data_IF_611936203577
#
_entry.id   IF_611936203577
#
_cell.length_a   1.000
_cell.length_b   1.000
_cell.length_c   1.000
_cell.angle_alpha   90.00
_cell.angle_beta   90.00
_cell.angle_gamma   90.00
#
_symmetry.space_group_name_H-M   'P 1'
#
loop_
_entity.id
_entity.type
_entity.pdbx_description
1 polymer ?
#
# COMPACT_ATOMS: atom_id res chain seq x y z
N UNK A 1 -20.70 7.38 -14.49
CA UNK A 1 -19.92 7.88 -13.98
C UNK A 1 -19.99 9.44 -14.29
N UNK A 2 -19.50 10.13 -13.50
CA UNK A 2 -20.16 11.49 -13.30
C UNK A 2 -18.81 12.86 -14.29
N UNK A 3 -17.81 12.29 -13.98
CA UNK A 3 -16.83 13.54 -14.81
C UNK A 3 -15.05 13.04 -15.64
N UNK A 4 -15.00 11.93 -16.36
CA UNK A 4 -13.99 11.02 -16.85
C UNK A 4 -13.21 12.26 -17.12
N UNK A 5 -12.77 13.50 -17.31
CA UNK A 5 -11.78 14.47 -17.11
C UNK A 5 -11.75 14.85 -15.53
N UNK A 6 -11.99 14.41 -14.72
CA UNK A 6 -11.90 15.05 -13.12
C UNK A 6 -10.38 14.04 -12.93
N UNK A 7 -10.03 13.01 -13.80
CA UNK A 7 -8.42 12.05 -12.49
C UNK A 7 -7.26 13.13 -13.19
N UNK A 8 -7.17 13.83 -14.34
CA UNK A 8 -5.80 14.80 -14.89
C UNK A 8 -5.86 15.58 -13.51
N UNK A 9 -6.94 16.13 -13.10
CA UNK A 9 -7.01 17.17 -12.09
C UNK A 9 -6.39 17.01 -11.07
N UNK A 10 -7.15 15.19 -10.49
CA UNK A 10 -6.35 15.06 -9.43
C UNK A 10 -4.64 14.93 -8.93
N UNK A 11 -4.42 14.78 -10.24
CA UNK A 11 -2.87 14.51 -10.42
C UNK A 11 -1.95 15.75 -10.35
N UNK A 12 -2.84 17.10 -10.44
CA UNK A 12 -2.13 18.55 -10.37
C UNK A 12 -2.42 19.21 -9.45
N UNK A 13 -3.43 18.87 -8.41
CA UNK A 13 -3.11 19.48 -6.73
C UNK A 13 -2.18 18.71 -6.06
N UNK A 14 -1.99 19.16 -5.03
CA UNK A 14 -1.27 18.83 -3.46
C UNK A 14 -1.90 17.87 -3.18
N UNK A 15 -1.57 16.45 -2.97
CA UNK A 15 -2.39 15.31 -2.31
C UNK A 15 -2.62 15.73 -0.74
N UNK A 16 -1.73 17.01 0.01
CA UNK A 16 -1.72 16.88 1.03
C UNK A 16 -2.72 16.94 1.99
N UNK A 17 -4.25 17.49 1.59
CA UNK A 17 -4.87 17.88 2.21
C UNK A 17 -5.84 17.20 2.88
N UNK A 18 -6.62 17.36 3.93
CA UNK A 18 -7.53 16.71 5.16
C UNK A 18 -8.55 15.78 3.36
N UNK A 19 -9.21 16.75 2.69
CA UNK A 19 -9.84 15.90 2.01
C UNK A 19 -9.19 14.59 0.75
N UNK A 20 -8.07 15.11 0.41
CA UNK A 20 -7.38 13.67 -0.13
C UNK A 20 -6.73 12.82 0.72
N UNK A 21 -6.75 12.88 2.16
CA UNK A 21 -6.56 12.02 3.12
C UNK A 21 -7.39 11.01 3.51
N UNK A 22 -8.98 11.55 3.10
CA UNK A 22 -9.41 11.19 4.26
C UNK A 22 -10.47 9.42 3.74
N UNK A 23 -10.08 9.54 1.82
CA UNK A 23 -10.47 7.77 1.56
C UNK A 23 -9.34 7.09 2.09
N UNK A 24 -8.03 7.12 2.57
CA UNK A 24 -6.94 6.23 2.99
C UNK A 24 -7.22 6.20 4.50
N UNK A 25 -7.34 7.24 5.41
CA UNK A 25 -8.26 6.81 6.84
C UNK A 25 -9.51 6.40 6.88
N UNK A 26 -10.42 6.11 6.10
CA UNK A 26 -11.66 5.12 5.88
C UNK A 26 -10.99 3.64 5.58
N UNK A 27 -9.33 3.55 4.57
CA UNK A 27 -9.06 2.01 4.22
C UNK A 27 -8.43 1.59 5.76
N UNK A 28 -8.15 2.71 6.93
CA UNK A 28 -6.84 2.58 7.48
C UNK A 28 -7.52 2.02 8.65
N UNK A 29 -8.61 2.96 9.22
CA UNK A 29 -9.69 2.58 9.80
C UNK A 29 -10.30 1.23 9.94
N UNK A 30 -10.57 0.85 8.14
CA UNK A 30 -11.30 -0.35 8.21
C UNK A 30 -10.46 -1.48 8.47
N UNK A 31 -8.78 -1.77 8.27
CA UNK A 31 -7.80 -2.52 8.31
C UNK A 31 -7.72 -2.65 9.97
N UNK A 32 -8.06 -1.64 10.69
CA UNK A 32 -7.82 -2.19 12.40
C UNK A 32 -8.55 -3.21 12.62
N UNK A 33 -9.79 -3.12 12.37
CA UNK A 33 -11.04 -4.20 12.59
C UNK A 33 -10.75 -5.78 12.53
N UNK A 34 -9.66 -5.83 11.47
CA UNK A 34 -8.71 -7.27 11.28
C UNK A 34 -7.97 -7.71 12.77
N UNK A 35 -8.12 -6.69 13.98
CA UNK A 35 -7.09 -7.33 14.77
C UNK A 35 -5.51 -6.84 14.61
N UNK A 36 -5.39 -6.45 13.40
CA UNK A 36 -3.82 -6.18 12.73
C UNK A 36 -3.00 -4.88 13.57
N UNK A 37 -1.89 -4.56 13.95
CA UNK A 37 -1.27 -3.69 14.36
C UNK A 37 -0.06 -3.72 13.36
N UNK A 38 0.48 -2.20 14.10
CA UNK A 38 1.97 -2.01 13.75
C UNK A 38 2.15 -1.97 12.64
N UNK A 39 3.39 -3.02 11.96
CA UNK A 39 4.15 -2.94 10.56
C UNK A 39 3.25 -4.23 9.88
N UNK A 40 2.60 -4.93 10.10
CA UNK A 40 1.12 -6.04 9.39
C UNK A 40 0.31 -4.77 8.59
N UNK A 41 -0.42 -4.02 10.15
CA UNK A 41 -1.26 -2.89 9.66
C UNK A 41 -1.01 -2.11 8.11
N UNK A 42 0.40 -1.65 8.54
CA UNK A 42 0.77 -0.81 7.80
C UNK A 42 1.06 -1.27 6.25
N UNK A 43 1.59 -3.13 6.44
CA UNK A 43 1.75 -3.90 5.27
C UNK A 43 0.50 -3.82 4.68
N UNK A 44 -0.43 -4.14 5.37
CA UNK A 44 -1.94 -4.42 4.46
C UNK A 44 -2.47 -2.94 4.05
N UNK A 45 -2.40 -2.36 4.77
CA UNK A 45 -2.60 -0.39 3.99
C UNK A 45 -2.45 -0.68 2.98
N UNK A 46 -0.62 -0.88 2.82
CA UNK A 46 -0.22 -0.49 1.71
C UNK A 46 -0.21 -1.42 0.25
N UNK A 47 -0.52 -2.83 0.65
CA UNK A 47 -0.58 -3.99 -0.50
C UNK A 47 -2.09 -3.21 -1.01
N UNK A 48 -3.37 -3.08 -0.08
CA UNK A 48 -4.52 -2.68 -0.93
C UNK A 48 -4.30 -1.21 -1.75
N UNK A 49 -3.89 -0.36 -0.84
CA UNK A 49 -3.52 1.17 -1.53
C UNK A 49 -2.55 0.78 -3.10
N UNK A 50 -1.88 0.05 -3.38
CA UNK A 50 -1.19 -0.81 -4.02
C UNK A 50 -1.83 -1.33 -5.54
N UNK A 51 -2.37 -2.00 -5.35
CA UNK A 51 -3.46 -2.75 -5.72
C UNK A 51 -4.14 -2.15 -6.58
N UNK A 52 -5.73 -1.18 -5.90
CA UNK A 52 -5.98 -0.51 -6.40
C UNK A 52 -4.99 1.24 -7.01
N UNK A 53 -4.44 1.52 -7.17
CA UNK A 53 -3.31 2.58 -7.75
C UNK A 53 -3.15 1.85 -9.01
N UNK A 54 -2.00 0.45 -9.03
CA UNK A 54 -2.14 -0.22 -10.25
C UNK A 54 -3.22 -0.27 -11.28
N UNK A 55 -4.77 -0.53 -10.36
CA UNK A 55 -5.54 -0.82 -11.75
C UNK A 55 -6.06 0.42 -12.09
N UNK A 56 -5.85 1.45 -11.28
CA UNK A 56 -6.67 3.18 -11.53
C UNK A 56 -5.26 3.55 -12.45
N UNK A 57 -4.07 3.13 -12.62
CA UNK A 57 -3.15 3.40 -13.56
C UNK A 57 -3.50 2.76 -15.03
N UNK A 58 -3.46 1.83 -14.95
CA UNK A 58 -4.39 0.96 -16.16
C UNK A 58 -5.01 1.33 -16.38
N UNK A 59 -6.09 1.29 -15.38
CA UNK A 59 -7.57 2.07 -15.82
C UNK A 59 -7.50 3.53 -16.27
N UNK A 60 -6.22 4.43 -16.33
CA UNK A 60 -6.26 5.73 -16.69
C UNK A 60 -5.47 6.02 -17.80
N UNK A 61 -4.85 4.41 -18.40
CA UNK A 61 -4.42 4.97 -19.67
C UNK A 61 -5.46 4.62 -20.46
N UNK A 62 -6.92 4.26 -19.89
CA UNK A 62 -8.13 3.76 -20.56
C UNK A 62 -8.96 4.95 -20.48
N UNK A 63 -9.07 6.13 -20.26
CA UNK A 63 -9.95 7.40 -20.60
C UNK A 63 -9.45 7.86 -22.17
N UNK A 64 -8.20 7.64 -22.73
CA UNK A 64 -7.75 7.43 -24.13
C UNK A 64 -7.94 6.36 -25.01
N UNK A 65 -8.37 5.01 -23.97
CA UNK A 65 -8.08 4.16 -24.89
C UNK A 65 -9.48 3.68 -25.32
N UNK A 66 -9.36 2.89 -26.98
CA UNK A 66 -10.71 2.70 -27.02
C UNK A 66 -11.70 1.55 -26.28
N UNK A 67 -13.06 1.31 -26.90
CA UNK A 67 -13.55 0.53 -26.67
C UNK A 67 -12.47 -1.02 -27.15
N UNK A 68 -12.41 -2.08 -26.08
CA UNK A 68 -11.80 -3.50 -26.20
C UNK A 68 -9.96 -3.01 -26.11
N UNK A 69 -9.95 -2.14 -26.08
CA UNK A 69 -8.33 -2.14 -26.08
C UNK A 69 -7.59 -3.01 -25.14
N UNK A 70 -8.33 -3.13 -24.06
CA UNK A 70 -7.40 -3.83 -23.21
C UNK A 70 -7.69 -5.77 -24.06
N UNK A 71 -9.07 -5.81 -24.54
CA UNK A 71 -8.70 -7.32 -25.79
C UNK A 71 -8.19 -7.31 -26.76
N UNK A 72 -7.79 -6.05 -27.06
CA UNK A 72 -6.86 -5.92 -28.04
C UNK A 72 -5.56 -6.16 -27.92
N UNK A 73 -4.64 -5.94 -27.07
CA UNK A 73 -3.66 -5.40 -25.75
C UNK A 73 -3.69 -7.01 -25.43
N UNK A 74 -4.40 -7.62 -24.90
CA UNK A 74 -4.15 -9.08 -24.32
C UNK A 74 -4.28 -10.10 -25.83
N UNK A 75 -4.68 -9.95 -27.22
CA UNK A 75 -4.93 -10.19 -28.04
C UNK A 75 -3.37 -10.67 -28.50
N UNK A 76 -2.41 -9.24 -28.17
CA UNK A 76 -1.32 -8.82 -28.91
C UNK A 76 -0.09 -9.55 -28.27
N UNK A 77 -0.50 -9.38 -26.52
CA UNK A 77 0.66 -10.44 -26.15
C UNK A 77 0.45 -11.78 -26.18
N UNK A 78 -0.80 -12.27 -26.90
CA UNK A 78 -0.98 -14.05 -26.83
C UNK A 78 -0.37 -13.97 -27.78
N UNK A 79 -0.58 -12.91 -29.07
CA UNK A 79 0.45 -13.59 -30.11
C UNK A 79 2.00 -13.86 -30.28
N UNK A 80 2.05 -12.87 -29.36
CA UNK A 80 3.77 -13.06 -29.10
C UNK A 80 4.01 -14.02 -27.93
N UNK A 81 3.41 -14.19 -27.10
CA UNK A 81 3.49 -15.66 -26.43
C UNK A 81 3.76 -16.38 -26.98
N UNK A 82 3.08 -16.82 -28.17
CA UNK A 82 2.89 -18.19 -28.78
C UNK A 82 4.12 -19.14 -29.17
N UNK A 83 4.10 -20.27 -28.98
CA UNK A 83 5.20 -21.08 -29.10
C UNK A 83 6.83 -20.52 -28.10
N UNK A 84 6.59 -19.76 -27.15
CA UNK A 84 7.63 -19.26 -26.29
C UNK A 84 7.41 -19.10 -25.12
N UNK A 85 6.18 -18.50 -24.53
CA UNK A 85 5.18 -18.30 -22.93
C UNK A 85 4.52 -18.40 -22.52
N UNK A 86 4.35 -20.45 -22.18
CA UNK A 86 3.22 -20.78 -22.25
C UNK A 86 1.98 -20.53 -21.13
N UNK A 87 2.98 -19.43 -20.36
CA UNK A 87 2.14 -19.32 -19.15
C UNK A 87 1.21 -18.11 -19.52
N UNK A 88 1.92 -17.14 -20.33
CA UNK A 88 1.13 -15.97 -20.31
C UNK A 88 0.22 -15.92 -22.02
N UNK A 89 0.39 -17.18 -22.74
CA UNK A 89 -0.63 -17.43 -23.94
C UNK A 89 -2.05 -17.81 -22.85
N UNK A 90 -2.01 -18.61 -22.36
CA UNK A 90 -3.08 -18.94 -21.35
C UNK A 90 -3.65 -17.83 -20.60
N UNK A 91 -3.03 -17.28 -20.24
CA UNK A 91 -3.23 -15.99 -19.42
C UNK A 91 -4.12 -15.01 -20.63
N UNK A 92 -3.61 -14.55 -21.34
CA UNK A 92 -3.86 -13.72 -22.58
C UNK A 92 -5.52 -14.47 -23.22
N UNK A 93 -5.54 -15.62 -23.16
CA UNK A 93 -6.95 -16.12 -23.77
C UNK A 93 -8.03 -16.43 -22.95
N UNK A 94 -7.74 -15.88 -21.76
CA UNK A 94 -9.10 -16.04 -20.39
C UNK A 94 -9.20 -14.22 -20.24
N UNK A 95 -8.56 -13.12 -20.26
CA UNK A 95 -8.32 -12.08 -19.82
C UNK A 95 -9.09 -11.32 -20.60
N UNK A 96 -9.86 -11.60 -21.48
CA UNK A 96 -10.83 -10.89 -22.15
C UNK A 96 -12.64 -11.06 -21.01
N UNK A 97 -12.71 -12.26 -20.89
CA UNK A 97 -13.66 -12.92 -20.44
C UNK A 97 -13.79 -12.33 -18.79
N UNK A 98 -12.52 -11.89 -17.97
CA UNK A 98 -12.31 -11.56 -17.03
C UNK A 98 -12.38 -9.59 -16.59
N UNK A 99 -12.19 -9.10 -17.46
CA UNK A 99 -11.74 -7.84 -17.51
C UNK A 99 -12.76 -6.98 -16.77
N UNK A 100 -13.92 -7.15 -16.42
CA UNK A 100 -14.83 -6.58 -15.58
C UNK A 100 -14.87 -7.22 -13.95
N UNK A 101 -14.45 -7.98 -13.85
CA UNK A 101 -14.53 -8.89 -12.71
C UNK A 101 -12.83 -8.82 -12.21
N UNK A 102 -11.65 -8.12 -12.90
CA UNK A 102 -10.40 -8.48 -12.28
C UNK A 102 -10.36 -7.18 -11.23
N UNK A 103 -11.12 -6.74 -10.93
CA UNK A 103 -11.20 -5.54 -9.88
C UNK A 103 -11.58 -6.14 -8.15
N UNK A 104 -12.60 -6.72 -8.26
CA UNK A 104 -13.43 -7.03 -6.80
C UNK A 104 -12.54 -8.49 -6.92
N UNK A 105 -12.20 -9.21 -7.62
CA UNK A 105 -11.40 -10.67 -7.85
C UNK A 105 -9.84 -10.19 -6.95
N UNK A 106 -9.10 -9.61 -7.79
CA UNK A 106 -8.07 -9.25 -7.31
C UNK A 106 -7.87 -8.54 -5.89
N UNK A 107 -9.12 -7.85 -5.38
CA UNK A 107 -9.37 -7.55 -4.26
C UNK A 107 -9.94 -8.23 -2.93
N UNK A 108 -10.54 -9.46 -3.87
CA UNK A 108 -10.55 -10.23 -2.68
C UNK A 108 -9.70 -11.38 -2.33
N UNK A 109 -8.82 -11.99 -3.68
CA UNK A 109 -7.63 -12.47 -2.68
C UNK A 109 -6.85 -11.61 -2.34
N UNK A 110 -6.61 -10.36 -2.23
CA UNK A 110 -5.67 -9.37 -1.32
C UNK A 110 -6.20 -9.62 0.57
N UNK A 111 -7.55 -8.77 0.06
CA UNK A 111 -8.24 -9.48 1.59
C UNK A 111 -8.53 -10.70 2.23
N UNK A 112 -8.29 -11.92 1.07
CA UNK A 112 -8.31 -12.79 1.66
C UNK A 112 -6.92 -13.21 2.16
N UNK A 113 -6.02 -12.67 1.78
CA UNK A 113 -4.52 -12.96 2.20
C UNK A 113 -4.28 -11.90 3.57
N UNK A 114 -4.92 -10.94 3.79
CA UNK A 114 -4.85 -10.40 4.61
C UNK A 114 -5.74 -10.61 6.07
N UNK A 115 -6.62 -11.35 6.07
CA UNK A 115 -7.50 -12.20 6.91
C UNK A 115 -6.64 -13.66 6.95
N UNK A 116 -5.73 -14.07 6.42
CA UNK A 116 -5.19 -15.45 6.78
C UNK A 116 -4.32 -14.51 7.77
N UNK A 117 -3.56 -13.46 7.24
CA UNK A 117 -2.22 -13.10 7.51
C UNK A 117 -2.44 -12.67 9.31
N UNK A 118 -3.92 -12.15 9.58
CA UNK A 118 -4.27 -11.49 10.89
C UNK A 118 -4.75 -12.75 11.63
N UNK A 119 -5.21 -14.05 10.99
CA UNK A 119 -5.63 -15.09 11.95
C UNK A 119 -3.85 -15.90 12.37
N UNK A 120 -3.22 -16.28 11.32
CA UNK A 120 -2.00 -16.71 11.50
C UNK A 120 -0.67 -16.00 12.74
N UNK A 121 -1.11 -14.82 12.98
CA UNK A 121 -0.84 -13.80 13.97
C UNK A 121 -0.78 -14.23 15.42
N UNK A 122 -1.96 -15.02 15.44
CA UNK A 122 -2.59 -15.36 16.56
C UNK A 122 -1.55 -16.79 17.05
N UNK A 123 -0.58 -17.44 16.56
CA UNK A 123 -0.36 -18.26 16.02
C UNK A 123 1.52 -18.26 16.83
N UNK A 124 1.86 -17.18 16.91
CA UNK A 124 3.50 -16.74 16.90
C UNK A 124 3.49 -16.06 18.61
N UNK A 125 4.76 -16.32 19.50
CA UNK A 125 4.89 -15.90 20.71
C UNK A 125 5.08 -14.83 20.64
N UNK A 126 4.05 -13.68 21.64
CA UNK A 126 4.40 -12.51 22.02
C UNK A 126 5.99 -11.93 21.67
N UNK A 127 6.48 -11.38 20.82
CA UNK A 127 8.27 -10.70 20.92
C UNK A 127 7.41 -9.54 21.97
N UNK A 128 8.45 -9.96 23.22
CA UNK A 128 8.33 -8.85 24.05
C UNK A 128 9.22 -7.50 23.68
N UNK A 129 7.96 -6.98 23.40
CA UNK A 129 8.61 -4.82 23.46
C UNK A 129 8.17 -4.73 24.50
N UNK A 130 8.98 -5.00 25.68
CA UNK A 130 8.78 -3.92 27.16
C UNK A 130 10.72 -4.14 27.49
N UNK A 131 11.11 -3.03 27.49
CA UNK A 131 10.41 -2.02 27.89
C UNK A 131 11.18 -0.66 28.35
N UNK A 132 11.22 0.21 29.28
CA UNK A 132 10.70 2.35 29.23
C UNK A 132 12.12 2.73 28.59
N UNK A 133 12.25 3.85 28.35
CA UNK A 133 12.80 5.01 28.56
C UNK A 133 12.03 6.65 28.88
N UNK A 134 11.32 6.30 30.80
CA UNK A 134 11.61 7.59 31.14
C UNK A 134 11.59 7.24 32.29
N UNK A 135 12.30 8.03 33.30
CA UNK A 135 13.04 9.46 33.43
C UNK A 135 14.20 9.37 33.95
N UNK A 136 14.62 10.69 34.63
CA UNK A 136 14.23 11.93 34.66
C UNK A 136 15.73 12.78 34.46
N UNK A 137 15.64 14.65 34.24
CA UNK A 137 15.67 15.38 34.96
C UNK A 137 15.97 15.30 36.48
N UNK A 138 17.29 16.08 36.86
CA UNK A 138 17.96 16.04 38.53
C UNK A 138 19.08 16.74 38.22
N UNK A 139 19.14 18.20 38.72
CA UNK A 139 20.35 18.90 38.77
C UNK A 139 20.84 18.04 40.06
N UNK A 140 21.90 18.06 40.35
CA UNK A 140 22.42 18.28 41.93
C UNK A 140 24.22 19.00 41.56
N UNK A 141 24.57 19.60 42.51
CA UNK A 141 25.95 21.08 41.96
C UNK A 141 26.93 20.80 43.45
N UNK A 142 28.24 20.39 42.99
CA UNK A 142 28.99 20.80 44.02
C UNK A 142 30.35 19.71 43.26
N UNK A 143 32.13 19.75 43.96
CA UNK A 143 32.70 21.35 44.02
C UNK A 143 33.62 20.30 44.89
N UNK A 144 34.90 20.45 43.83
CA UNK A 144 35.97 20.05 43.56
C UNK A 144 37.06 21.21 42.77
N UNK A 145 37.72 21.91 43.31
CA UNK A 145 39.07 22.47 43.81
C UNK A 145 40.29 22.40 43.05
N UNK A 146 41.47 22.74 43.11
CA UNK A 146 42.49 22.44 42.56
C UNK A 146 42.85 23.40 41.29
N UNK A 147 43.08 24.98 41.45
CA UNK A 147 44.17 25.44 41.72
C UNK A 147 45.56 25.18 40.97
N UNK A 148 46.05 26.41 39.69
CA UNK A 148 46.92 25.98 39.46
C UNK A 148 47.94 28.03 39.02
N UNK A 149 48.91 27.86 39.54
CA UNK A 149 49.49 29.40 39.35
C UNK A 149 49.46 30.35 37.73
N UNK A 150 49.69 31.68 38.23
CA UNK A 150 50.35 32.20 38.14
C UNK A 150 51.48 32.02 37.22
N UNK A 151 51.44 33.50 36.37
CA UNK A 151 52.47 34.25 36.20
C UNK A 151 52.30 35.49 34.79
N UNK A 152 52.19 36.51 35.29
CA UNK A 152 52.97 37.45 33.61
C UNK A 152 51.10 38.02 33.28
#
# INVERSE_FOLDING_TARGET
RAHPAAVPLVLTRRTSGPAALAPAEVLASALTRSGLGGGDLLTAFRAVMAFVMGLAQAGLAGPLAPEGAATAEARRIGALAEGTLPALSRLAAVSADHADEEFDRGLALILGGIRQAAAGGHAGPARAQDGPRGHASGAVRGHASGDNLRTN
#
